data_IF_960847936172
#
_entry.id   IF_960847936172
#
_cell.length_a   1.000
_cell.length_b   1.000
_cell.length_c   1.000
_cell.angle_alpha   90.00
_cell.angle_beta   90.00
_cell.angle_gamma   90.00
#
_symmetry.space_group_name_H-M   'P 1'
#
loop_
_entity.id
_entity.type
_entity.pdbx_description
1 polymer ?
#
# COMPACT_ATOMS: atom_id res chain seq x y z
N UNK A 1 -3.80 1.68 27.29
CA UNK A 1 -2.00 1.58 27.06
C UNK A 1 -2.07 2.38 25.80
N UNK A 2 -0.51 2.92 25.57
CA UNK A 2 -0.57 4.15 24.23
C UNK A 2 0.72 2.96 23.96
N UNK A 3 0.48 3.21 21.99
CA UNK A 3 1.00 2.25 21.71
C UNK A 3 2.40 3.13 20.82
N UNK A 4 3.16 2.61 20.23
CA UNK A 4 4.18 3.74 19.38
C UNK A 4 4.68 3.17 18.28
N UNK A 5 4.61 3.16 17.13
CA UNK A 5 4.92 2.24 15.48
C UNK A 5 6.33 3.46 15.12
N UNK A 6 7.11 2.40 14.56
CA UNK A 6 8.16 3.60 13.92
C UNK A 6 8.42 2.97 12.95
N UNK A 7 8.07 3.69 11.58
CA UNK A 7 8.46 2.43 10.29
C UNK A 7 10.19 2.13 10.07
N UNK A 8 10.31 1.14 10.29
CA UNK A 8 11.98 1.09 9.67
C UNK A 8 12.74 0.94 8.08
N UNK A 9 11.48 0.34 7.55
CA UNK A 9 11.32 0.25 6.29
C UNK A 9 10.33 1.24 5.37
N UNK A 10 9.83 2.12 4.29
CA UNK A 10 9.66 2.28 3.83
C UNK A 10 8.01 1.37 3.87
N UNK A 11 6.96 2.02 4.56
CA UNK A 11 5.57 1.49 4.95
C UNK A 11 4.62 1.98 3.50
N UNK A 12 3.69 0.90 3.25
CA UNK A 12 2.86 1.72 2.61
C UNK A 12 1.30 1.39 3.56
N UNK A 13 0.66 1.57 3.76
CA UNK A 13 -0.53 0.84 3.92
C UNK A 13 -1.77 2.01 2.96
N UNK A 14 -2.64 1.41 2.65
CA UNK A 14 -2.87 2.00 1.61
C UNK A 14 -4.75 2.50 1.68
N UNK A 15 -5.41 3.63 1.16
CA UNK A 15 -6.66 3.54 1.19
C UNK A 15 -7.46 3.28 -0.13
N UNK A 16 -7.39 2.43 -0.54
CA UNK A 16 -7.47 2.38 -2.38
C UNK A 16 -7.52 2.92 -3.45
N UNK A 17 -6.94 4.53 -2.92
CA UNK A 17 -7.28 5.04 -3.73
C UNK A 17 -5.26 5.44 -4.62
N UNK A 18 -5.26 6.04 -5.90
CA UNK A 18 -4.39 5.83 -6.40
C UNK A 18 -4.24 7.64 -7.35
N UNK A 19 -3.14 8.00 -7.22
CA UNK A 19 -2.72 9.33 -7.83
C UNK A 19 -2.86 8.63 -9.13
N UNK A 20 -3.58 9.26 -10.39
CA UNK A 20 -4.25 9.13 -11.61
C UNK A 20 -2.56 9.71 -12.21
N UNK A 21 -2.00 9.89 -13.49
CA UNK A 21 -1.17 10.12 -14.44
C UNK A 21 -1.55 11.79 -14.83
N UNK A 22 -2.92 11.91 -14.64
CA UNK A 22 -3.58 13.41 -14.98
C UNK A 22 -3.64 14.21 -13.69
N UNK A 23 -3.50 13.63 -12.39
CA UNK A 23 -3.98 13.99 -11.22
C UNK A 23 -2.49 14.80 -10.61
N UNK A 24 -1.44 14.48 -11.07
CA UNK A 24 0.13 14.86 -10.70
C UNK A 24 0.87 15.30 -11.92
N UNK A 25 1.62 16.11 -11.26
CA UNK A 25 2.85 16.52 -12.31
C UNK A 25 4.62 16.00 -11.65
N UNK A 26 5.18 15.50 -12.19
CA UNK A 26 6.88 15.15 -12.00
C UNK A 26 7.37 16.95 -12.90
N UNK A 27 7.82 17.01 -11.48
CA UNK A 27 8.88 18.56 -11.86
C UNK A 27 10.05 18.62 -10.80
N UNK A 28 11.44 18.34 -11.27
CA UNK A 28 12.67 18.09 -10.76
C UNK A 28 12.16 16.82 -10.23
N UNK A 29 12.21 16.42 -9.05
CA UNK A 29 12.62 15.31 -8.04
C UNK A 29 11.36 15.22 -7.24
N UNK A 30 9.88 15.91 -7.58
CA UNK A 30 8.67 15.77 -6.74
C UNK A 30 7.87 15.02 -7.41
N UNK A 31 6.85 14.75 -6.80
CA UNK A 31 5.70 14.57 -7.62
C UNK A 31 4.66 16.30 -6.92
N UNK A 32 4.08 16.53 -7.87
CA UNK A 32 2.96 17.79 -7.38
C UNK A 32 1.64 17.26 -8.04
N UNK A 33 1.06 16.91 -6.41
CA UNK A 33 -0.37 16.58 -6.70
C UNK A 33 -1.33 17.70 -7.16
N UNK A 34 -1.79 17.98 -7.92
CA UNK A 34 -2.76 18.90 -8.69
C UNK A 34 -4.09 19.24 -7.88
N UNK A 35 -4.23 20.63 -7.48
CA UNK A 35 -5.81 20.74 -7.47
C UNK A 35 -6.67 20.98 -8.37
N UNK A 36 -6.98 19.74 -9.09
CA UNK A 36 -8.29 19.97 -10.59
C UNK A 36 -9.03 20.57 -10.10
N UNK A 37 -9.88 20.72 -8.91
CA UNK A 37 -11.24 21.40 -8.52
C UNK A 37 -10.92 22.82 -8.37
N UNK A 38 -9.88 23.50 -7.83
CA UNK A 38 -9.55 24.85 -8.26
C UNK A 38 -8.96 25.41 -9.49
N UNK A 39 -8.85 24.25 -10.05
CA UNK A 39 -7.74 24.65 -11.57
C UNK A 39 -9.45 24.70 -12.39
N UNK A 40 -10.35 23.41 -11.96
CA UNK A 40 -11.58 23.82 -13.03
C UNK A 40 -11.99 25.05 -12.59
N UNK A 41 -12.18 25.47 -11.65
CA UNK A 41 -13.12 26.55 -11.20
C UNK A 41 -12.35 28.21 -11.72
N UNK A 42 -10.82 28.06 -11.68
CA UNK A 42 -10.71 29.21 -11.90
C UNK A 42 -11.01 28.84 -14.12
N UNK A 43 -10.90 28.00 -14.52
CA UNK A 43 -10.99 28.42 -15.96
C UNK A 43 -12.03 28.15 -16.08
N UNK A 44 -13.12 27.68 -15.26
CA UNK A 44 -14.23 27.66 -15.77
C UNK A 44 -15.05 29.00 -16.02
N UNK A 45 -14.61 30.09 -15.56
CA UNK A 45 -14.97 31.57 -15.95
C UNK A 45 -14.58 32.23 -17.09
N UNK A 46 -13.38 31.46 -18.10
CA UNK A 46 -13.12 31.66 -19.08
C UNK A 46 -13.10 30.93 -20.48
N UNK A 47 -12.80 31.17 -21.68
CA UNK A 47 -12.76 30.55 -22.86
C UNK A 47 -11.58 29.55 -22.70
N UNK A 48 -10.81 29.40 -21.81
CA UNK A 48 -9.78 28.46 -21.83
C UNK A 48 -10.42 27.23 -21.57
N UNK A 49 -11.60 27.08 -20.57
CA UNK A 49 -11.48 25.82 -20.40
C UNK A 49 -11.42 24.28 -21.28
N UNK A 50 -12.28 24.90 -22.74
CA UNK A 50 -12.33 24.05 -23.87
C UNK A 50 -10.97 23.23 -24.17
N UNK A 51 -9.71 24.34 -24.27
CA UNK A 51 -8.63 23.95 -23.92
C UNK A 51 -8.04 23.10 -23.10
N UNK A 52 -8.77 22.95 -22.01
CA UNK A 52 -7.99 22.57 -20.74
C UNK A 52 -8.39 20.59 -20.96
N UNK A 53 -9.93 20.61 -21.11
CA UNK A 53 -10.17 19.46 -21.14
C UNK A 53 -10.92 18.97 -22.68
N UNK A 54 -9.83 19.64 -23.42
CA UNK A 54 -9.55 18.69 -24.61
C UNK A 54 -7.81 18.04 -24.38
N UNK A 55 -6.95 18.50 -23.90
CA UNK A 55 -5.48 18.46 -23.14
C UNK A 55 -5.58 17.16 -21.93
N UNK A 56 -6.78 17.15 -20.95
CA UNK A 56 -7.01 16.28 -20.55
C UNK A 56 -7.85 15.06 -21.08
N UNK A 57 -8.61 15.14 -22.31
CA UNK A 57 -8.86 13.85 -23.23
C UNK A 57 -8.21 13.55 -23.83
N UNK A 58 -7.16 14.29 -24.08
CA UNK A 58 -5.97 13.07 -25.31
C UNK A 58 -4.66 12.89 -24.02
N UNK A 59 -4.20 13.44 -23.37
CA UNK A 59 -3.16 13.54 -22.30
C UNK A 59 -2.95 12.04 -21.34
N UNK A 60 -2.24 11.38 -21.87
CA UNK A 60 -1.79 9.79 -21.07
C UNK A 60 -0.92 10.38 -19.60
N UNK A 61 -0.44 11.66 -19.98
CA UNK A 61 0.79 11.87 -19.05
C UNK A 61 0.90 13.42 -18.70
N UNK A 62 0.82 14.17 -17.86
CA UNK A 62 1.00 15.68 -18.21
C UNK A 62 2.39 16.32 -18.29
N UNK A 63 3.19 16.94 -19.22
CA UNK A 63 3.94 17.58 -20.02
C UNK A 63 3.96 19.08 -18.78
N UNK A 64 5.78 19.60 -19.22
CA UNK A 64 5.83 20.46 -18.37
C UNK A 64 5.82 21.67 -19.10
N UNK A 65 5.58 21.67 -20.32
CA UNK A 65 5.30 22.76 -21.54
C UNK A 65 3.81 23.10 -21.49
N UNK A 66 2.74 22.05 -21.17
CA UNK A 66 1.27 22.46 -21.24
C UNK A 66 0.80 23.00 -19.53
N UNK A 67 1.60 22.10 -18.26
CA UNK A 67 1.09 22.15 -17.48
C UNK A 67 1.88 23.03 -16.17
N UNK A 68 3.41 23.05 -16.86
CA UNK A 68 3.97 24.00 -15.72
C UNK A 68 3.56 25.07 -14.57
N UNK A 69 2.89 25.63 -14.87
CA UNK A 69 1.78 27.10 -14.80
C UNK A 69 1.01 26.37 -13.51
N UNK A 70 0.79 25.22 -13.66
CA UNK A 70 -0.41 24.96 -13.30
C UNK A 70 0.74 24.39 -11.74
N UNK A 71 0.97 23.68 -12.00
CA UNK A 71 1.48 22.68 -11.03
C UNK A 71 2.44 23.98 -10.34
N UNK A 72 2.97 24.70 -10.27
CA UNK A 72 3.70 25.61 -9.57
C UNK A 72 2.88 26.21 -8.55
N UNK A 73 1.46 26.75 -9.03
CA UNK A 73 0.87 27.40 -8.67
C UNK A 73 -1.10 26.86 -7.51
N UNK A 74 -1.01 25.70 -8.29
CA UNK A 74 -2.02 25.03 -8.08
C UNK A 74 -1.77 23.44 -7.02
N UNK A 75 -0.62 23.38 -6.47
CA UNK A 75 0.11 22.02 -6.31
C UNK A 75 -0.93 22.08 -4.80
N UNK A 76 -1.82 21.29 -4.30
CA UNK A 76 -2.09 20.74 -3.05
C UNK A 76 -1.35 19.83 -2.11
N UNK A 77 -0.12 18.89 -3.07
CA UNK A 77 0.84 18.35 -2.03
C UNK A 77 1.94 18.72 -2.79
N UNK A 78 3.49 18.22 -2.10
CA UNK A 78 4.36 18.21 -3.22
C UNK A 78 5.02 17.19 -2.43
N UNK A 79 5.13 16.09 -3.26
CA UNK A 79 5.90 15.04 -2.27
C UNK A 79 6.75 14.09 -3.30
N UNK A 80 8.47 14.64 -2.37
CA UNK A 80 9.51 14.63 -2.89
C UNK A 80 9.82 12.99 -3.66
N UNK A 81 10.31 12.50 -4.17
CA UNK A 81 10.91 10.67 -4.70
C UNK A 81 11.71 10.63 -3.18
N UNK A 82 12.01 9.55 -3.10
CA UNK A 82 13.15 9.20 -2.05
C UNK A 82 14.56 9.07 -2.97
N UNK A 83 15.05 9.27 -4.16
CA UNK A 83 15.76 10.13 -4.66
C UNK A 83 15.46 10.49 -6.26
N UNK A 84 16.96 11.00 -6.69
CA UNK A 84 16.61 11.95 -7.98
C UNK A 84 16.23 11.63 -8.79
N UNK A 85 16.90 10.18 -8.79
CA UNK A 85 17.23 9.21 -10.14
C UNK A 85 15.72 8.84 -10.23
N UNK A 86 14.87 8.69 -9.87
CA UNK A 86 13.64 8.04 -9.56
C UNK A 86 12.82 8.86 -10.68
N UNK A 87 13.34 10.32 -11.08
CA UNK A 87 12.68 11.43 -12.15
C UNK A 87 12.67 10.31 -13.85
N UNK A 88 13.71 9.89 -13.84
CA UNK A 88 14.43 9.25 -15.13
C UNK A 88 13.58 7.80 -15.56
N UNK A 89 13.33 7.31 -14.22
CA UNK A 89 12.60 5.77 -14.55
C UNK A 89 10.86 6.11 -14.82
N UNK A 90 10.62 7.46 -14.09
CA UNK A 90 9.31 7.83 -13.99
C UNK A 90 9.05 8.50 -15.69
N UNK A 91 10.06 9.08 -16.45
CA UNK A 91 9.92 9.52 -17.81
C UNK A 91 10.16 8.42 -19.27
N UNK A 92 10.83 7.30 -18.49
CA UNK A 92 10.94 6.22 -19.14
C UNK A 92 9.41 5.49 -19.20
N UNK A 93 8.99 5.60 -18.25
CA UNK A 93 7.75 4.36 -18.01
C UNK A 93 6.72 4.61 -18.30
N UNK A 94 5.65 3.72 -18.99
CA UNK A 94 4.46 3.71 -19.64
C UNK A 94 3.54 4.26 -18.66
N UNK A 95 2.75 4.79 -19.23
CA UNK A 95 1.13 5.53 -18.75
C UNK A 95 0.87 4.98 -17.72
N UNK A 96 0.52 3.46 -18.23
CA UNK A 96 -0.30 2.23 -17.56
C UNK A 96 0.55 1.62 -16.07
N UNK A 97 1.90 1.82 -16.15
CA UNK A 97 2.20 1.62 -14.85
C UNK A 97 2.72 3.47 -13.78
N UNK A 98 2.24 4.40 -14.05
CA UNK A 98 2.01 5.58 -13.63
C UNK A 98 1.33 5.60 -12.52
N UNK A 99 0.15 4.75 -12.07
CA UNK A 99 -0.74 5.19 -11.44
C UNK A 99 -0.10 4.69 -9.83
N UNK A 100 0.06 6.52 -8.99
CA UNK A 100 0.43 5.86 -7.73
C UNK A 100 -0.34 5.71 -6.73
N UNK A 101 -0.19 4.64 -6.55
CA UNK A 101 -1.28 4.34 -4.53
C UNK A 101 -0.94 4.96 -3.54
N UNK A 102 -1.53 5.91 -2.85
CA UNK A 102 -1.65 6.80 -1.94
C UNK A 102 -1.69 6.24 -0.46
N UNK A 103 -0.97 7.04 0.12
CA UNK A 103 -0.77 6.48 2.22
C UNK A 103 -2.30 7.27 2.35
N UNK A 104 -2.25 5.86 3.60
CA UNK A 104 -3.92 6.22 3.74
C UNK A 104 -3.82 7.31 4.93
N UNK A 105 -4.71 8.83 4.78
CA UNK A 105 -4.78 9.91 4.96
C UNK A 105 -6.67 10.17 5.58
N UNK A 106 -6.54 11.19 6.33
CA UNK A 106 -7.91 11.71 7.16
C UNK A 106 -7.08 13.47 6.26
N UNK A 107 -8.56 14.01 7.40
CA UNK A 107 -9.05 15.22 6.76
C UNK A 107 -7.28 15.98 6.95
N UNK A 108 -6.69 15.30 8.39
CA UNK A 108 -5.74 16.02 9.00
C UNK A 108 -4.35 15.58 8.82
N UNK A 109 -3.82 14.57 7.89
CA UNK A 109 -2.87 14.21 7.34
C UNK A 109 -3.46 12.35 7.27
N UNK A 110 -1.45 11.69 6.77
CA UNK A 110 -1.57 10.74 6.85
C UNK A 110 -1.58 9.92 8.46
N UNK A 111 -2.39 8.94 8.50
CA UNK A 111 -2.31 8.10 9.25
C UNK A 111 -2.69 6.71 9.29
N UNK A 112 -2.18 5.74 10.42
CA UNK A 112 -2.55 4.20 10.19
C UNK A 112 -3.35 4.29 10.92
N UNK A 113 -4.38 3.41 10.21
CA UNK A 113 -5.83 2.43 10.83
C UNK A 113 -5.24 1.33 11.24
N UNK A 114 -5.86 1.55 12.45
CA UNK A 114 -5.98 0.25 13.78
C UNK A 114 -5.85 -0.77 13.47
N UNK A 115 -6.98 -1.04 11.97
CA UNK A 115 -7.02 -2.10 11.10
C UNK A 115 -6.18 -2.81 10.31
N UNK A 116 -5.34 -2.04 10.21
CA UNK A 116 -3.90 -2.63 9.69
C UNK A 116 -3.07 -3.18 10.79
N UNK A 117 -2.62 -2.35 12.23
CA UNK A 117 -1.97 -2.52 13.00
C UNK A 117 -2.54 -4.00 13.33
N UNK A 118 -4.06 -4.17 13.79
CA UNK A 118 -4.63 -5.06 14.34
C UNK A 118 -4.18 -6.54 13.52
N UNK A 119 -4.00 -6.48 12.14
CA UNK A 119 -4.43 -7.23 11.07
C UNK A 119 -2.99 -7.91 11.30
N UNK A 120 -1.65 -7.27 11.12
CA UNK A 120 -0.64 -7.79 11.61
C UNK A 120 -0.55 -8.22 12.59
N UNK A 121 -0.65 -8.46 13.79
CA UNK A 121 -1.02 -8.91 14.91
C UNK A 121 -1.43 -10.06 14.95
N UNK A 122 -2.71 -10.13 14.34
CA UNK A 122 -3.49 -11.18 13.81
C UNK A 122 -2.56 -12.04 12.94
N UNK A 123 -2.15 -11.76 12.10
CA UNK A 123 -1.25 -12.80 11.47
C UNK A 123 0.11 -13.42 12.47
N UNK A 124 0.69 -12.57 13.35
CA UNK A 124 1.83 -12.85 14.26
C UNK A 124 1.15 -14.06 15.24
N UNK A 125 -0.09 -14.04 15.85
CA UNK A 125 -0.65 -14.65 16.42
C UNK A 125 -1.26 -15.99 15.97
N UNK A 126 -1.69 -15.89 14.76
CA UNK A 126 -2.47 -16.83 13.82
C UNK A 126 -0.82 -18.00 13.59
N UNK A 127 0.46 -16.85 13.33
CA UNK A 127 1.25 -17.70 13.04
C UNK A 127 1.91 -18.44 14.20
N UNK A 128 1.82 -17.89 15.46
CA UNK A 128 2.28 -18.25 16.77
C UNK A 128 2.02 -19.74 17.62
N UNK A 129 0.71 -20.16 16.64
CA UNK A 129 0.00 -20.94 17.09
C UNK A 129 -0.31 -22.59 16.09
N UNK A 130 0.42 -22.13 14.54
CA UNK A 130 0.66 -23.18 13.34
C UNK A 130 1.48 -24.49 14.22
N UNK A 131 0.78 -25.37 13.07
CA UNK A 131 1.77 -26.59 14.18
C UNK A 131 2.17 -26.83 12.60
N UNK A 132 3.41 -28.42 12.33
CA UNK A 132 3.57 -28.49 11.79
C UNK A 132 1.75 -29.51 10.68
N UNK A 133 1.69 -29.99 11.71
CA UNK A 133 0.30 -30.59 11.26
C UNK A 133 -0.91 -29.45 10.40
N UNK A 134 -0.86 -28.50 11.00
CA UNK A 134 -1.86 -27.19 10.32
C UNK A 134 -1.33 -27.18 9.35
N UNK A 135 0.57 -26.83 8.56
CA UNK A 135 0.61 -27.12 7.06
C UNK A 135 0.19 -27.97 6.02
N UNK A 136 0.37 -29.58 6.71
CA UNK A 136 0.12 -30.75 6.09
C UNK A 136 -1.64 -30.38 6.01
N UNK A 137 -2.40 -30.38 6.60
CA UNK A 137 -3.66 -29.94 6.47
C UNK A 137 -4.55 -29.20 5.12
N UNK A 138 -3.69 -27.72 5.19
CA UNK A 138 -3.57 -26.66 4.15
C UNK A 138 -3.16 -27.13 2.93
N UNK A 139 -1.64 -28.04 2.91
CA UNK A 139 -1.34 -28.73 1.54
C UNK A 139 -1.96 -29.53 0.93
N UNK A 140 -2.89 -30.59 1.73
CA UNK A 140 -3.47 -31.48 1.41
C UNK A 140 -4.89 -30.88 0.44
N UNK A 141 -4.88 -29.87 1.40
CA UNK A 141 -6.70 -29.28 0.55
C UNK A 141 -6.23 -28.82 -0.81
N UNK A 142 -5.25 -28.19 -1.37
CA UNK A 142 -4.51 -27.81 -2.53
C UNK A 142 -4.39 -28.49 -3.10
N UNK A 143 -4.06 -29.97 -3.18
CA UNK A 143 -4.49 -30.92 -3.94
C UNK A 143 -5.34 -31.02 -4.46
N UNK A 144 -6.84 -31.24 -3.82
CA UNK A 144 -8.11 -31.41 -4.09
C UNK A 144 -8.12 -30.42 -6.11
N UNK A 145 -9.23 -31.34 -6.62
CA UNK A 145 -9.51 -30.83 -7.97
C UNK A 145 -10.04 -29.47 -8.19
N UNK A 146 -10.32 -28.98 -6.49
CA UNK A 146 -10.96 -27.18 -6.67
C UNK A 146 -10.02 -26.48 -5.66
N UNK A 147 -9.01 -25.87 -5.62
CA UNK A 147 -8.12 -25.51 -4.45
C UNK A 147 -8.51 -24.50 -3.77
N UNK A 148 -9.01 -24.44 -3.02
CA UNK A 148 -9.76 -23.14 -2.01
C UNK A 148 -9.35 -21.55 -2.36
N UNK A 149 -10.17 -20.86 -2.91
CA UNK A 149 -10.10 -19.45 -2.39
C UNK A 149 -9.16 -19.20 -1.34
N UNK A 150 -9.48 -19.61 -0.59
CA UNK A 150 -8.92 -18.92 0.93
C UNK A 150 -8.48 -20.00 1.85
N UNK A 151 -7.67 -20.59 1.44
CA UNK A 151 -7.00 -22.38 2.19
C UNK A 151 -6.61 -21.87 3.97
N UNK A 152 -6.33 -20.81 3.99
CA UNK A 152 -6.28 -20.25 5.44
C UNK A 152 -7.26 -19.74 6.02
N UNK A 153 -8.29 -19.94 5.89
CA UNK A 153 -9.60 -19.53 6.93
C UNK A 153 -9.48 -20.52 7.96
N UNK A 154 -9.69 -21.30 7.70
CA UNK A 154 -9.63 -22.73 8.44
C UNK A 154 -8.87 -22.86 9.10
N UNK A 155 -6.99 -22.61 9.04
CA UNK A 155 -6.29 -22.71 9.82
C UNK A 155 -6.23 -21.64 10.88
N UNK A 156 -6.74 -20.42 10.25
CA UNK A 156 -6.91 -19.41 11.07
C UNK A 156 -8.17 -19.30 12.47
N UNK A 157 -9.19 -19.99 11.65
CA UNK A 157 -10.04 -20.53 12.97
C UNK A 157 -10.25 -21.19 13.90
N UNK A 158 -9.33 -22.15 13.77
CA UNK A 158 -8.48 -23.16 14.64
C UNK A 158 -7.52 -22.57 15.48
N UNK A 159 -7.06 -21.81 15.00
CA UNK A 159 -5.59 -21.15 15.97
C UNK A 159 -6.37 -20.01 16.60
N UNK A 160 -7.52 -18.62 16.20
CA UNK A 160 -7.57 -17.86 17.08
C UNK A 160 -8.85 -17.96 17.42
N UNK A 161 -9.95 -18.64 16.52
CA UNK A 161 -11.19 -19.00 16.92
C UNK A 161 -11.90 -18.29 16.09
N UNK A 162 -13.32 -18.87 15.68
CA UNK A 162 -14.75 -18.63 14.96
C UNK A 162 -14.90 -16.45 15.03
N UNK A 163 -15.03 -16.02 14.48
CA UNK A 163 -15.65 -14.44 14.31
C UNK A 163 -16.40 -14.52 15.83
N UNK A 164 -17.44 -14.75 15.51
CA UNK A 164 -17.95 -14.82 16.94
C UNK A 164 -17.20 -15.22 18.48
N UNK A 165 -16.16 -16.09 18.24
CA UNK A 165 -15.22 -16.68 19.38
C UNK A 165 -13.80 -16.04 19.37
N UNK A 166 -13.69 -14.93 18.62
CA UNK A 166 -12.21 -14.24 17.83
C UNK A 166 -11.29 -14.08 19.33
N UNK A 167 -10.32 -14.99 19.60
CA UNK A 167 -8.91 -14.20 20.70
C UNK A 167 -8.76 -12.70 20.31
N UNK A 168 -8.98 -12.34 19.26
CA UNK A 168 -8.74 -11.06 18.98
C UNK A 168 -9.99 -10.25 19.43
N UNK A 169 -11.08 -10.37 20.14
CA UNK A 169 -11.84 -9.41 20.50
C UNK A 169 -11.12 -8.96 21.92
N UNK A 170 -10.18 -9.53 22.34
CA UNK A 170 -9.46 -9.30 23.83
C UNK A 170 -9.05 -7.98 23.15
N UNK A 171 -8.00 -7.49 22.01
CA UNK A 171 -7.88 -6.22 21.79
C UNK A 171 -8.25 -5.41 21.29
N UNK A 172 -8.85 -4.34 21.02
CA UNK A 172 -8.75 -3.64 20.40
C UNK A 172 -7.66 -2.42 20.01
N UNK A 173 -7.36 -1.62 19.01
CA UNK A 173 -6.77 -0.83 18.40
C UNK A 173 -7.06 0.68 17.74
N UNK A 174 -7.00 1.57 18.24
CA UNK A 174 -7.02 2.60 17.86
C UNK A 174 -6.46 3.15 16.69
N UNK A 175 -7.10 3.70 15.63
CA UNK A 175 -6.46 4.63 14.58
C UNK A 175 -5.26 5.16 15.33
N UNK A 176 -3.98 5.61 14.22
CA UNK A 176 -2.74 6.20 14.97
C UNK A 176 -3.22 7.47 14.66
N UNK A 177 -2.99 8.75 15.80
CA UNK A 177 -2.31 10.12 15.50
C UNK A 177 -1.93 10.44 14.02
N UNK A 178 -2.29 11.52 12.98
CA UNK A 178 -1.90 11.57 11.64
C UNK A 178 -0.62 12.18 12.31
N UNK A 179 -0.05 11.96 11.02
CA UNK A 179 1.51 12.60 10.91
C UNK A 179 1.75 13.98 9.53
N UNK A 180 2.73 14.30 9.72
CA UNK A 180 2.96 15.19 8.46
C UNK A 180 2.94 14.65 7.48
N UNK A 181 2.49 15.68 6.13
CA UNK A 181 2.62 15.00 4.44
C UNK A 181 4.60 14.76 4.50
N UNK A 182 5.12 15.70 5.12
CA UNK A 182 6.73 15.54 4.81
C UNK A 182 7.74 14.76 5.22
N UNK A 183 6.51 13.82 6.33
CA UNK A 183 6.79 12.41 6.33
C UNK A 183 6.72 11.33 4.79
N UNK A 184 6.49 11.49 3.91
CA UNK A 184 5.74 11.06 2.97
C UNK A 184 6.77 11.18 1.69
N UNK A 185 7.09 9.87 1.20
CA UNK A 185 8.30 10.09 -0.09
C UNK A 185 7.27 9.15 -1.10
N UNK A 186 7.61 9.68 -2.30
CA UNK A 186 7.63 8.44 -3.51
C UNK A 186 8.86 7.76 -3.42
N UNK A 187 8.42 5.76 -3.58
CA UNK A 187 9.29 5.08 -4.02
C UNK A 187 9.18 4.12 -5.03
N UNK A 188 10.19 3.97 -5.91
CA UNK A 188 10.38 3.16 -6.64
C UNK A 188 10.03 1.69 -6.53
N UNK A 189 9.29 0.88 -6.90
CA UNK A 189 8.56 -0.35 -6.72
C UNK A 189 9.31 -1.78 -7.93
N UNK A 190 10.07 -2.76 -7.07
CA UNK A 190 10.07 -3.41 -8.27
C UNK A 190 9.51 -4.95 -7.76
N UNK A 191 8.80 -5.64 -8.70
CA UNK A 191 8.55 -7.15 -8.16
C UNK A 191 9.73 -8.22 -9.00
N UNK A 192 10.57 -9.05 -7.46
CA UNK A 192 11.25 -9.58 -7.52
C UNK A 192 10.49 -11.19 -7.31
N UNK A 193 10.73 -12.40 -8.48
CA UNK A 193 10.06 -13.46 -8.75
C UNK A 193 11.49 -14.81 -8.52
N UNK A 194 10.96 -15.77 -8.56
CA UNK A 194 11.77 -16.89 -8.43
C UNK A 194 11.56 -17.42 -10.42
N UNK A 195 12.25 -17.32 -11.39
CA UNK A 195 12.34 -18.12 -12.72
C UNK A 195 13.09 -19.47 -12.36
N UNK A 196 12.31 -20.47 -12.84
CA UNK A 196 12.38 -21.92 -12.77
C UNK A 196 13.71 -22.14 -13.97
N UNK A 197 14.90 -22.87 -13.77
CA UNK A 197 15.52 -23.24 -15.02
C UNK A 197 15.49 -24.39 -15.31
N UNK A 198 14.30 -25.36 -14.91
CA UNK A 198 14.50 -26.89 -15.04
C UNK A 198 15.43 -27.65 -13.77
N UNK A 199 15.39 -28.73 -13.75
CA UNK A 199 15.76 -29.49 -12.75
C UNK A 199 16.08 -29.00 -11.28
N UNK A 200 14.58 -28.83 -11.04
CA UNK A 200 14.15 -28.08 -9.60
C UNK A 200 14.91 -26.53 -9.12
N UNK A 201 15.52 -26.03 -10.41
CA UNK A 201 16.77 -24.96 -10.41
C UNK A 201 15.78 -23.27 -10.07
N UNK A 202 15.93 -22.75 -9.31
CA UNK A 202 15.37 -21.66 -9.49
C UNK A 202 16.38 -20.35 -9.40
N UNK A 203 16.42 -19.27 -10.24
CA UNK A 203 17.08 -18.16 -10.23
C UNK A 203 16.02 -17.33 -10.14
N UNK A 204 16.68 -16.18 -9.34
CA UNK A 204 16.74 -14.74 -9.26
C UNK A 204 16.03 -13.97 -10.44
N UNK A 205 14.83 -13.75 -10.98
CA UNK A 205 14.34 -12.72 -12.06
C UNK A 205 13.40 -11.45 -11.43
N UNK A 206 13.33 -10.69 -12.14
CA UNK A 206 12.42 -9.23 -11.96
C UNK A 206 11.34 -9.31 -13.09
N UNK A 207 10.15 -8.92 -12.24
CA UNK A 207 8.62 -8.93 -13.44
C UNK A 207 8.39 -8.07 -14.37
N UNK A 208 8.53 -8.00 -15.35
CA UNK A 208 8.30 -7.04 -16.41
C UNK A 208 7.13 -7.20 -17.17
N UNK A 209 6.17 -6.43 -16.56
CA UNK A 209 4.58 -6.37 -17.64
C UNK A 209 4.90 -5.81 -18.81
N UNK A 210 4.95 -6.22 -19.79
CA UNK A 210 3.17 -7.73 -19.81
C UNK A 210 4.66 -9.01 -20.18
N UNK A 211 5.72 -8.78 -20.48
CA UNK A 211 6.85 -9.58 -21.16
C UNK A 211 7.50 -11.03 -20.06
N UNK A 212 6.76 -10.98 -18.85
CA UNK A 212 6.92 -12.28 -18.18
C UNK A 212 8.38 -11.54 -17.18
N UNK A 213 9.33 -11.79 -17.58
CA UNK A 213 10.62 -11.47 -16.43
C UNK A 213 11.84 -11.64 -16.88
N UNK A 214 12.82 -10.61 -16.16
CA UNK A 214 13.81 -10.55 -16.65
C UNK A 214 14.97 -10.77 -15.43
N UNK A 215 16.09 -11.00 -16.28
CA UNK A 215 17.52 -11.72 -15.24
C UNK A 215 17.55 -11.03 -14.08
N UNK A 216 17.97 -11.87 -13.46
CA UNK A 216 18.01 -11.07 -11.89
C UNK A 216 19.35 -9.92 -11.59
N UNK A 217 20.01 -10.08 -12.72
CA UNK A 217 21.32 -8.98 -12.46
C UNK A 217 21.09 -7.75 -13.67
N UNK A 218 19.65 -7.63 -13.73
CA UNK A 218 18.81 -6.41 -14.46
C UNK A 218 17.59 -5.97 -14.39
N UNK A 219 17.85 -5.50 -12.60
CA UNK A 219 16.64 -4.87 -12.33
C UNK A 219 16.05 -3.69 -13.06
N UNK A 220 17.25 -3.26 -13.78
CA UNK A 220 16.81 -1.44 -14.29
C UNK A 220 15.63 -2.02 -15.88
N UNK A 221 16.04 -2.86 -15.90
CA UNK A 221 15.01 -3.44 -17.56
C UNK A 221 13.17 -3.96 -16.46
N UNK A 222 13.62 -4.22 -15.89
CA UNK A 222 11.77 -4.90 -14.94
C UNK A 222 11.35 -3.71 -15.05
N UNK A 223 9.55 -4.00 -15.14
CA UNK A 223 8.26 -2.80 -14.71
C UNK A 223 8.99 -1.92 -13.86
N UNK A 224 9.15 -0.61 -13.71
CA UNK A 224 9.22 0.36 -12.51
C UNK A 224 7.52 0.81 -12.44
N UNK A 225 7.20 0.33 -10.95
CA UNK A 225 6.22 0.89 -10.16
C UNK A 225 6.55 1.79 -9.14
N UNK A 226 5.64 2.65 -9.05
CA UNK A 226 5.87 4.25 -7.82
C UNK A 226 4.66 4.22 -6.65
N UNK A 227 4.96 4.10 -5.68
CA UNK A 227 3.66 4.36 -4.34
C UNK A 227 4.51 5.52 -3.17
N UNK A 228 3.31 5.97 -3.03
CA UNK A 228 3.76 6.95 -1.63
C UNK A 228 3.66 5.83 -0.52
N UNK A 229 4.65 6.29 0.02
CA UNK A 229 4.93 5.54 1.02
C UNK A 229 5.70 6.42 2.86
N UNK A 230 5.21 6.22 4.21
CA UNK A 230 5.77 6.95 5.15
C UNK A 230 7.76 6.18 4.92
N UNK A 231 8.34 7.34 5.24
CA UNK A 231 9.84 7.35 4.96
C UNK A 231 10.46 6.68 6.39
N UNK A 232 11.01 5.86 6.45
CA UNK A 232 11.36 5.11 7.84
C UNK A 232 12.30 6.65 8.41
N UNK A 233 12.11 5.60 9.95
CA UNK A 233 12.36 6.74 11.03
C UNK A 233 10.61 7.86 11.30
N UNK A 234 9.96 7.57 10.75
CA UNK A 234 7.64 8.49 10.76
C UNK A 234 7.65 7.32 12.01
N UNK A 235 6.87 8.05 12.80
CA UNK A 235 6.93 7.46 14.15
C UNK A 235 4.80 7.78 13.69
N UNK A 236 4.28 6.85 14.26
CA UNK A 236 2.55 6.78 14.34
C UNK A 236 2.48 6.39 15.85
N UNK A 237 1.42 6.86 16.65
CA UNK A 237 1.45 6.96 17.37
C UNK A 237 -0.26 6.29 18.15
N UNK A 238 -0.64 5.50 18.81
CA UNK A 238 -2.57 5.59 19.01
C UNK A 238 -2.46 4.81 20.42
N UNK A 239 -3.51 4.11 20.41
CA UNK A 239 -4.23 3.96 21.76
C UNK A 239 -4.40 2.47 21.59
N UNK A 240 -4.22 1.24 22.45
CA UNK A 240 -4.36 -0.06 22.63
C UNK A 240 -5.59 -0.04 23.61
N UNK A 241 -6.40 -0.49 23.97
CA UNK A 241 -7.26 -1.40 24.87
C UNK A 241 -7.10 -2.52 24.64
N UNK A 242 -6.89 -3.34 26.22
CA UNK A 242 -7.07 -4.71 26.29
C UNK A 242 -8.39 -4.74 26.88
N UNK A 243 -9.17 -5.58 26.39
CA UNK A 243 -10.77 -5.31 27.20
C UNK A 243 -10.95 -6.85 28.05
N UNK A 244 -10.65 -5.85 29.40
CA UNK A 244 -10.71 -7.14 30.50
C UNK A 244 -11.56 -8.08 30.91
N UNK A 245 -12.75 -7.42 30.90
CA UNK A 245 -14.12 -8.48 30.87
C UNK A 245 -14.09 -10.40 29.85
N UNK A 246 -13.11 -9.95 28.77
CA UNK A 246 -13.02 -11.22 28.07
C UNK A 246 -11.65 -11.69 28.95
N UNK A 247 -11.68 -11.57 29.80
CA UNK A 247 -10.01 -12.13 30.66
C UNK A 247 -10.93 -13.05 31.92
N UNK A 248 -12.37 -12.42 32.40
CA UNK A 248 -12.77 -13.04 33.48
C UNK A 248 -12.73 -14.64 33.20
N UNK A 249 -12.39 -15.74 34.29
CA UNK A 249 -12.86 -16.87 33.79
C UNK A 249 -13.85 -17.52 33.24
N UNK A 250 -15.30 -17.06 33.28
CA UNK A 250 -16.53 -17.57 33.06
C UNK A 250 -16.75 -17.34 31.48
N UNK A 251 -16.38 -15.90 31.08
CA UNK A 251 -16.30 -15.21 29.76
C UNK A 251 -15.72 -15.88 29.38
N UNK A 252 -14.08 -16.48 29.45
CA UNK A 252 -13.41 -17.69 28.67
C UNK A 252 -14.07 -18.65 28.61
N UNK A 253 -14.62 -19.70 29.64
CA UNK A 253 -15.30 -20.60 29.10
C UNK A 253 -16.36 -20.26 28.29
N UNK A 254 -17.65 -19.39 28.14
CA UNK A 254 -18.30 -19.02 27.09
C UNK A 254 -17.60 -19.31 25.74
N UNK A 255 -16.71 -18.21 25.59
CA UNK A 255 -16.55 -18.21 24.25
C UNK A 255 -15.32 -19.67 24.07
N UNK A 256 -14.83 -20.76 24.77
CA UNK A 256 -14.06 -21.74 24.48
C UNK A 256 -12.90 -21.16 24.36
N UNK A 257 -12.34 -20.85 25.10
CA UNK A 257 -10.82 -20.37 24.83
C UNK A 257 -9.74 -21.09 25.61
N UNK A 258 -9.92 -21.50 26.28
CA UNK A 258 -9.72 -23.18 27.33
C UNK A 258 -10.11 -24.32 27.23
#
# INVERSE_FOLDING_TARGET
>A
MRYRLTCLTPLLVGDGRRLSPIDYMVWKDQVNVLDQNRIFNLLAKGPRLEGYLMQLKKADKLDFASWGGFAQNFADRRIPFEHKSMTTYWERARAENLFIPTFAAGLEGPYIPGSAVKGALRTGLVFSRWSGNTLKDIAGRMQGERSPRRPGDVAEEQAIGAPEHSRMKAVAISDSAPVSYASMKVYLLRVATLVSRGAGRYELGWKQAPRGSVDGRRPEDSTPWFAEMAAPGTTFEGRLHLNQFFHQPEIVRALRWR
#
